data_IF_750429399753
#
_entry.id   IF_750429399753
#
_cell.length_a   1.000
_cell.length_b   1.000
_cell.length_c   1.000
_cell.angle_alpha   90.00
_cell.angle_beta   90.00
_cell.angle_gamma   90.00
#
_symmetry.space_group_name_H-M   'P 1'
#
loop_
_entity.id
_entity.type
_entity.pdbx_description
1 polymer ?
#
# COMPACT_ATOMS: atom_id res chain seq x y z
N UNK A 1 35.82 49.66 35.02
CA UNK A 1 34.25 49.25 34.27
C UNK A 1 34.45 49.03 33.22
N UNK A 2 34.02 47.57 33.23
CA UNK A 2 34.38 46.95 31.97
C UNK A 2 33.04 46.31 31.26
N UNK A 3 32.83 46.82 30.79
CA UNK A 3 31.72 46.33 29.40
C UNK A 3 32.00 44.59 29.33
N UNK A 4 30.20 43.94 29.68
CA UNK A 4 30.63 42.80 28.90
C UNK A 4 29.69 42.94 27.68
N UNK A 5 29.78 42.66 26.65
CA UNK A 5 28.80 42.46 25.39
C UNK A 5 28.22 41.08 25.49
N UNK A 6 27.05 40.69 25.68
CA UNK A 6 26.24 39.43 25.31
C UNK A 6 26.13 39.47 23.99
N UNK A 7 26.52 38.91 23.24
CA UNK A 7 26.44 38.20 22.21
C UNK A 7 25.37 37.15 21.73
N UNK A 8 24.00 37.94 21.78
CA UNK A 8 22.93 36.46 21.62
C UNK A 8 22.74 35.74 20.23
N UNK A 9 23.86 35.12 20.63
CA UNK A 9 23.77 33.80 18.92
C UNK A 9 22.21 33.63 18.40
N UNK A 10 21.59 33.97 17.42
CA UNK A 10 20.25 33.71 16.79
C UNK A 10 20.81 32.17 16.09
N UNK A 11 20.44 31.24 16.56
CA UNK A 11 20.12 29.57 16.43
C UNK A 11 19.25 29.81 15.42
N UNK A 12 19.49 30.02 13.63
CA UNK A 12 18.63 29.75 12.94
C UNK A 12 18.26 28.14 12.28
N UNK A 13 17.17 27.51 13.00
CA UNK A 13 16.93 26.47 12.39
C UNK A 13 16.30 26.66 11.13
N UNK A 14 17.45 26.26 10.37
CA UNK A 14 16.99 26.18 8.69
C UNK A 14 16.18 24.90 8.55
N UNK A 15 14.31 25.01 8.88
CA UNK A 15 13.65 23.84 7.92
C UNK A 15 13.89 23.96 6.98
N UNK A 16 14.86 22.20 6.96
CA UNK A 16 14.92 21.93 5.69
C UNK A 16 13.50 21.65 4.73
N UNK A 17 12.88 22.41 4.27
CA UNK A 17 11.98 22.09 2.92
C UNK A 17 12.44 20.79 2.01
N UNK A 18 11.59 19.68 3.27
CA UNK A 18 11.10 18.17 2.33
C UNK A 18 10.67 18.74 0.65
N UNK A 19 11.21 19.69 -0.58
CA UNK A 19 10.79 19.71 -1.25
C UNK A 19 11.28 18.49 -2.36
N UNK A 20 12.30 17.83 -2.50
CA UNK A 20 12.83 16.81 -2.90
C UNK A 20 12.80 15.72 -2.41
N UNK A 21 11.77 14.66 -2.25
CA UNK A 21 11.67 13.61 -2.23
C UNK A 21 12.92 12.55 -1.56
N UNK A 22 12.61 11.69 -0.91
CA UNK A 22 13.92 10.43 -0.96
C UNK A 22 14.37 9.24 -1.65
N UNK A 23 15.01 8.76 -2.68
CA UNK A 23 14.63 7.69 -3.16
C UNK A 23 15.29 6.64 -2.57
N UNK A 24 14.35 5.65 -2.21
CA UNK A 24 14.88 4.62 -1.63
C UNK A 24 15.47 3.44 -1.90
N UNK A 25 14.83 3.33 -3.54
CA UNK A 25 15.26 2.38 -4.14
C UNK A 25 15.79 2.85 -5.55
N UNK A 26 16.53 2.30 -5.89
CA UNK A 26 16.65 3.20 -7.34
C UNK A 26 17.28 2.35 -8.43
N UNK A 27 16.70 2.07 -9.55
CA UNK A 27 17.48 1.42 -10.99
C UNK A 27 18.38 2.43 -11.13
N UNK A 28 18.45 3.72 -11.40
CA UNK A 28 19.16 4.54 -12.19
C UNK A 28 20.58 4.66 -12.09
N UNK A 29 20.95 4.52 -10.23
CA UNK A 29 21.94 4.62 -9.47
C UNK A 29 23.23 3.68 -9.45
N UNK A 30 22.36 2.17 -10.12
CA UNK A 30 23.29 1.12 -10.25
C UNK A 30 23.60 0.68 -11.50
N UNK A 31 23.15 1.16 -12.81
CA UNK A 31 23.21 0.96 -13.73
C UNK A 31 22.63 -0.08 -14.32
N UNK A 32 22.72 -0.65 -15.82
CA UNK A 32 21.73 -1.74 -16.56
C UNK A 32 21.90 -2.95 -15.90
N UNK A 33 23.00 -3.45 -14.82
CA UNK A 33 22.88 -4.63 -13.67
C UNK A 33 22.08 -4.65 -12.65
N UNK A 34 21.39 -3.60 -12.18
CA UNK A 34 20.44 -3.60 -11.06
C UNK A 34 19.41 -3.67 -11.69
N UNK A 35 18.50 -4.77 -11.08
CA UNK A 35 17.31 -5.06 -11.21
C UNK A 35 16.58 -3.57 -10.78
N UNK A 36 15.41 -3.97 -11.71
CA UNK A 36 13.99 -2.66 -11.46
C UNK A 36 14.06 -3.01 -10.42
N UNK A 37 12.94 -1.73 -9.50
CA UNK A 37 12.36 -2.14 -8.20
C UNK A 37 10.98 -1.53 -8.79
N UNK A 38 9.57 -2.69 -8.22
CA UNK A 38 8.13 -2.02 -8.09
C UNK A 38 7.84 -2.10 -7.31
N UNK A 39 6.15 -1.62 -7.22
CA UNK A 39 5.42 -1.94 -6.06
C UNK A 39 5.90 -1.61 -4.47
N UNK A 40 5.31 -0.51 -4.57
CA UNK A 40 5.85 0.68 -3.05
C UNK A 40 4.87 -0.27 -2.50
N UNK A 41 5.28 -0.59 -1.22
CA UNK A 41 4.73 -0.77 0.00
C UNK A 41 5.38 -0.16 1.58
N UNK A 42 4.48 0.97 2.21
CA UNK A 42 5.25 1.15 3.46
C UNK A 42 3.89 1.24 4.73
N UNK A 43 4.68 1.25 5.63
CA UNK A 43 3.65 0.65 6.90
C UNK A 43 4.53 1.67 8.31
N UNK A 44 3.99 2.19 9.03
CA UNK A 44 4.31 3.08 10.19
C UNK A 44 3.97 2.47 11.32
N UNK A 45 5.00 2.07 12.36
CA UNK A 45 4.67 1.75 13.48
C UNK A 45 4.89 2.98 14.55
N UNK A 46 5.00 2.32 15.99
CA UNK A 46 5.45 3.30 16.82
C UNK A 46 6.56 4.00 17.07
N UNK A 47 7.14 4.78 18.04
CA UNK A 47 8.54 5.31 17.94
C UNK A 47 8.99 6.13 16.51
N UNK A 48 8.62 6.38 15.32
CA UNK A 48 8.95 6.52 14.55
C UNK A 48 9.73 5.75 13.77
N UNK A 49 9.76 4.76 13.55
CA UNK A 49 9.70 3.61 12.95
C UNK A 49 8.63 3.18 11.37
N UNK A 50 9.30 3.44 10.31
CA UNK A 50 9.24 3.30 9.09
C UNK A 50 9.82 1.78 8.65
N UNK A 51 8.66 1.02 7.70
CA UNK A 51 8.90 0.45 6.80
C UNK A 51 8.87 0.70 5.83
N UNK A 52 9.64 0.70 4.58
CA UNK A 52 9.66 0.58 2.99
C UNK A 52 9.46 -0.50 2.27
N UNK A 53 8.62 -1.35 1.41
CA UNK A 53 9.05 -2.44 0.80
C UNK A 53 8.85 -2.38 -0.60
N UNK A 54 9.57 -2.83 -1.36
CA UNK A 54 9.72 -3.09 -2.62
C UNK A 54 9.88 -4.91 -2.89
N UNK A 55 9.27 -4.83 -4.23
CA UNK A 55 9.59 -5.78 -5.27
C UNK A 55 10.67 -5.64 -6.25
N UNK A 56 11.88 -6.44 -6.05
CA UNK A 56 13.16 -6.33 -6.70
C UNK A 56 12.92 -7.54 -7.86
N UNK A 57 12.81 -6.74 -9.14
CA UNK A 57 12.27 -7.89 -10.09
C UNK A 57 13.84 -8.32 -10.87
N UNK A 58 14.30 -9.32 -10.58
CA UNK A 58 15.19 -10.12 -11.14
C UNK A 58 15.67 -10.44 -12.56
N UNK A 59 14.26 -10.97 -12.84
CA UNK A 59 13.96 -11.43 -13.97
C UNK A 59 12.41 -11.30 -14.29
N UNK A 60 12.06 -11.14 -15.53
CA UNK A 60 10.54 -10.55 -15.93
C UNK A 60 10.47 -9.50 -15.34
N UNK A 61 8.68 -9.08 -15.67
CA UNK A 61 8.15 -7.37 -15.77
C UNK A 61 7.04 -6.86 -14.82
N UNK A 62 6.65 -8.64 -14.29
CA UNK A 62 5.41 -8.83 -12.70
C UNK A 62 5.95 -10.05 -12.68
N UNK A 63 5.13 -10.41 -11.40
CA UNK A 63 5.07 -11.92 -10.39
C UNK A 63 4.74 -12.29 -11.91
N UNK A 64 4.91 -13.96 -11.81
CA UNK A 64 4.51 -14.82 -12.40
C UNK A 64 5.68 -14.99 -13.64
N UNK A 65 6.55 -13.95 -13.88
CA UNK A 65 6.90 -13.65 -15.42
C UNK A 65 8.59 -14.19 -15.29
N UNK A 66 9.04 -14.47 -13.69
CA UNK A 66 10.03 -14.61 -13.49
C UNK A 66 10.97 -14.48 -11.93
N UNK A 67 12.05 -14.66 -11.43
CA UNK A 67 12.39 -14.27 -9.93
C UNK A 67 11.80 -12.80 -9.71
N UNK A 68 11.28 -12.67 -8.67
CA UNK A 68 11.16 -11.47 -8.09
C UNK A 68 11.57 -12.00 -6.40
N UNK A 69 12.45 -10.55 -5.97
CA UNK A 69 12.60 -11.04 -4.50
C UNK A 69 11.95 -9.61 -3.76
N UNK A 70 11.65 -10.20 -2.09
CA UNK A 70 10.83 -9.06 -1.77
C UNK A 70 12.20 -8.30 -0.83
N UNK A 71 12.09 -7.36 -0.98
CA UNK A 71 13.23 -6.69 -0.44
C UNK A 71 12.09 -5.11 0.67
N UNK A 72 13.11 -4.94 2.29
CA UNK A 72 12.73 -3.60 2.87
C UNK A 72 13.84 -2.69 3.19
N UNK A 73 13.32 -1.07 3.27
CA UNK A 73 14.02 -0.46 4.01
C UNK A 73 13.91 0.32 5.33
N UNK A 74 14.19 0.49 5.89
CA UNK A 74 14.28 0.69 7.48
C UNK A 74 14.27 2.44 8.37
N UNK A 75 13.26 3.36 8.54
CA UNK A 75 13.83 4.63 9.15
C UNK A 75 13.19 4.06 10.52
N UNK A 76 14.24 4.93 11.67
CA UNK A 76 13.55 5.06 12.89
C UNK A 76 13.42 6.32 13.62
N UNK A 77 13.51 7.15 12.74
CA UNK A 77 13.13 8.80 13.16
C UNK A 77 12.00 9.40 12.04
N UNK A 78 11.16 9.00 11.76
CA UNK A 78 9.76 9.42 11.21
C UNK A 78 10.41 9.26 9.47
N UNK A 79 10.97 8.79 8.86
CA UNK A 79 11.79 9.00 7.64
C UNK A 79 12.77 10.30 7.42
N UNK A 80 13.15 10.87 8.24
CA UNK A 80 14.23 11.45 7.84
C UNK A 80 15.70 11.01 7.46
N UNK A 81 15.84 9.73 7.94
CA UNK A 81 16.63 8.73 7.47
C UNK A 81 16.38 7.77 7.59
N UNK A 82 17.36 7.15 6.79
CA UNK A 82 16.92 5.35 5.96
C UNK A 82 18.23 4.54 6.07
N UNK A 83 18.28 3.36 6.52
CA UNK A 83 19.04 2.33 6.31
C UNK A 83 19.63 2.68 5.00
N UNK A 84 21.13 2.62 4.58
CA UNK A 84 21.81 2.40 3.64
C UNK A 84 21.40 1.52 2.73
N UNK A 85 21.79 0.16 3.53
CA UNK A 85 21.64 -0.73 2.52
C UNK A 85 20.08 -1.61 2.61
N UNK A 86 19.10 -2.00 1.86
CA UNK A 86 18.11 -2.53 1.87
C UNK A 86 18.19 -4.19 2.35
N UNK A 87 17.20 -4.55 3.12
CA UNK A 87 17.44 -5.81 3.80
C UNK A 87 16.47 -6.87 3.01
N UNK A 88 16.95 -7.84 2.28
CA UNK A 88 16.75 -9.02 1.74
C UNK A 88 15.28 -9.30 2.54
N UNK A 89 13.95 -9.92 2.39
CA UNK A 89 12.83 -10.76 3.26
C UNK A 89 12.95 -11.79 2.49
N UNK A 90 12.44 -12.25 1.55
CA UNK A 90 12.55 -13.14 0.50
C UNK A 90 13.20 -13.22 -0.63
N UNK A 91 13.94 -13.94 -0.76
CA UNK A 91 14.81 -13.82 -2.28
C UNK A 91 14.12 -15.16 -3.16
N UNK A 92 13.60 -15.23 -4.43
CA UNK A 92 13.26 -16.18 -5.58
C UNK A 92 14.59 -16.75 -5.59
N UNK A 93 14.52 -18.34 -6.16
CA UNK A 93 14.79 -19.40 -6.75
C UNK A 93 15.08 -19.30 -8.21
N UNK A 94 15.35 -18.57 -9.24
CA UNK A 94 15.46 -19.13 -10.51
C UNK A 94 15.38 -20.17 -11.21
N UNK A 95 16.12 -20.84 -10.03
CA UNK A 95 16.39 -22.46 -10.64
C UNK A 95 15.25 -23.10 -10.48
N UNK A 96 14.21 -22.94 -9.74
CA UNK A 96 13.30 -23.76 -9.31
C UNK A 96 12.07 -23.37 -10.42
N UNK A 97 12.00 -22.39 -11.39
CA UNK A 97 11.05 -22.06 -12.28
C UNK A 97 10.60 -23.44 -13.42
N UNK A 98 9.67 -23.72 -13.48
CA UNK A 98 9.57 -25.15 -14.65
C UNK A 98 8.25 -24.79 -15.27
N UNK A 99 8.31 -25.59 -16.04
CA UNK A 99 7.05 -25.19 -17.24
C UNK A 99 5.44 -26.22 -16.59
N UNK A 100 5.71 -26.98 -15.00
CA UNK A 100 4.68 -27.64 -14.67
C UNK A 100 3.98 -26.73 -13.96
N UNK A 101 4.30 -26.62 -12.47
CA UNK A 101 4.07 -26.16 -11.25
C UNK A 101 4.95 -25.82 -10.98
N UNK A 102 5.18 -24.09 -10.74
CA UNK A 102 6.38 -23.42 -10.04
C UNK A 102 6.23 -23.31 -8.83
N UNK A 103 7.00 -23.68 -7.55
CA UNK A 103 7.21 -23.62 -5.79
C UNK A 103 7.24 -22.71 -5.75
N UNK A 104 6.63 -22.10 -4.47
CA UNK A 104 6.08 -20.67 -3.83
C UNK A 104 7.53 -20.29 -3.96
N UNK A 105 9.09 -21.09 -3.44
CA UNK A 105 9.97 -20.01 -3.12
C UNK A 105 10.82 -20.02 -4.68
N UNK A 106 10.37 -19.90 -5.73
CA UNK A 106 10.82 -19.69 -7.11
C UNK A 106 10.89 -17.46 -7.48
N UNK A 107 9.70 -17.41 -6.45
CA UNK A 107 9.60 -15.70 -7.18
C UNK A 107 8.56 -15.17 -5.55
N UNK A 108 8.59 -13.76 -5.02
CA UNK A 108 8.28 -13.01 -3.85
C UNK A 108 7.90 -11.62 -4.57
N UNK A 109 6.99 -11.31 -5.05
CA UNK A 109 6.57 -10.09 -5.31
C UNK A 109 5.62 -9.40 -5.10
N UNK A 110 4.98 -8.37 -5.30
CA UNK A 110 3.71 -7.60 -4.90
C UNK A 110 3.42 -7.70 -3.62
N UNK A 111 4.78 -7.08 -2.90
CA UNK A 111 4.50 -7.19 -1.04
C UNK A 111 3.34 -6.29 -0.64
N UNK A 112 2.29 -6.57 0.16
CA UNK A 112 1.93 -5.77 0.56
C UNK A 112 2.30 -5.59 2.46
N UNK A 113 2.06 -4.83 3.05
CA UNK A 113 2.76 -4.97 4.57
C UNK A 113 2.27 -3.82 5.47
N UNK A 114 2.14 -4.59 6.83
CA UNK A 114 1.63 -4.66 8.01
C UNK A 114 2.60 -4.10 9.17
N UNK A 115 3.25 -3.43 10.09
CA UNK A 115 3.39 -3.60 11.49
C UNK A 115 2.67 -3.23 12.43
N UNK A 116 2.56 -4.25 13.36
CA UNK A 116 1.66 -4.25 14.64
C UNK A 116 2.23 -3.31 15.38
N UNK A 117 0.91 -2.15 15.63
CA UNK A 117 0.88 -0.86 16.29
C UNK A 117 1.52 -1.34 17.70
N UNK A 118 1.44 -1.90 18.60
CA UNK A 118 1.82 -2.29 20.01
C UNK A 118 3.48 -3.14 19.82
N UNK A 119 3.05 -3.90 18.86
CA UNK A 119 4.54 -4.71 18.67
C UNK A 119 5.02 -4.71 17.77
N UNK A 120 6.55 -5.41 18.12
CA UNK A 120 7.67 -5.14 16.61
C UNK A 120 7.53 -6.29 15.96
N UNK A 121 5.92 -7.04 15.74
CA UNK A 121 5.93 -7.67 14.69
C UNK A 121 5.28 -6.96 13.41
N UNK A 122 5.74 -7.16 12.50
CA UNK A 122 5.65 -6.96 10.92
C UNK A 122 5.24 -8.30 10.10
N UNK A 123 4.23 -8.35 9.20
CA UNK A 123 4.05 -8.87 8.10
C UNK A 123 4.16 -8.37 6.53
N UNK A 124 4.43 -9.12 6.23
CA UNK A 124 4.47 -9.35 4.45
C UNK A 124 3.47 -10.49 3.94
N UNK A 125 2.46 -9.97 2.87
CA UNK A 125 1.81 -10.81 2.38
C UNK A 125 2.42 -10.53 0.71
N UNK A 126 2.92 -11.65 0.15
CA UNK A 126 3.66 -11.41 -0.95
C UNK A 126 3.19 -12.49 -2.32
N UNK A 127 3.24 -11.75 -3.71
CA UNK A 127 2.47 -12.87 -4.85
C UNK A 127 3.81 -14.04 -5.05
N UNK A 128 3.86 -15.48 -4.50
CA UNK A 128 4.61 -16.46 -4.95
C UNK A 128 4.91 -17.54 -5.85
N UNK A 129 6.01 -17.75 -6.34
CA UNK A 129 6.21 -18.99 -7.18
C UNK A 129 5.88 -17.74 -8.84
N UNK A 130 5.55 -18.77 -9.57
CA UNK A 130 5.92 -17.59 -11.21
C UNK A 130 4.52 -18.34 -12.06
N UNK A 131 3.28 -18.31 -11.36
CA UNK A 131 1.93 -18.41 -11.78
C UNK A 131 1.42 -16.87 -12.10
N UNK A 132 1.29 -16.63 -13.88
CA UNK A 132 0.83 -15.57 -14.12
C UNK A 132 -0.71 -15.51 -13.65
N UNK A 133 -0.97 -14.35 -13.04
CA UNK A 133 -2.41 -14.24 -12.75
C UNK A 133 -3.22 -13.62 -13.87
N UNK A 134 -2.97 -13.18 -14.41
CA UNK A 134 -4.19 -12.82 -15.80
C UNK A 134 -4.11 -14.00 -16.64
N UNK A 135 -3.64 -15.47 -16.96
CA UNK A 135 -3.44 -16.62 -17.81
C UNK A 135 -5.03 -16.98 -17.68
N UNK A 136 -5.58 -17.54 -18.61
CA UNK A 136 -6.62 -18.99 -18.54
C UNK A 136 -5.80 -19.73 -17.51
N UNK A 137 -4.88 -20.24 -17.47
CA UNK A 137 -4.41 -21.39 -17.12
C UNK A 137 -3.79 -21.21 -15.92
N UNK A 138 -3.97 -20.54 -15.37
CA UNK A 138 -3.74 -19.90 -13.61
C UNK A 138 -5.06 -20.11 -13.00
N UNK A 139 -5.76 -21.01 -12.88
CA UNK A 139 -6.85 -21.49 -12.20
C UNK A 139 -6.76 -22.00 -10.51
N UNK A 140 -7.86 -22.40 -10.09
CA UNK A 140 -8.00 -23.13 -8.42
C UNK A 140 -7.11 -24.58 -8.40
N UNK A 141 -7.33 -24.84 -9.40
CA UNK A 141 -5.99 -26.21 -9.36
C UNK A 141 -4.09 -25.73 -9.81
N UNK A 142 -4.40 -24.88 -10.24
CA UNK A 142 -2.97 -24.21 -10.87
C UNK A 142 -3.10 -22.91 -10.68
N UNK A 143 -3.08 -22.34 -9.01
CA UNK A 143 -3.69 -20.91 -8.85
C UNK A 143 -2.00 -19.98 -8.84
N UNK A 144 -1.87 -19.27 -8.47
CA UNK A 144 -1.07 -17.94 -8.41
C UNK A 144 -0.76 -18.36 -6.66
N UNK A 145 0.03 -18.23 -5.79
CA UNK A 145 0.42 -18.86 -4.94
C UNK A 145 0.89 -17.29 -3.66
N UNK A 146 0.30 -17.55 -2.85
CA UNK A 146 0.69 -16.41 -1.40
C UNK A 146 1.22 -16.85 -0.23
N UNK A 147 2.44 -15.45 0.00
CA UNK A 147 3.45 -16.17 0.88
C UNK A 147 3.02 -15.33 1.86
N UNK A 148 3.21 -15.77 3.40
CA UNK A 148 2.96 -14.76 4.47
C UNK A 148 4.45 -15.18 5.12
N UNK A 149 5.26 -13.55 5.28
CA UNK A 149 6.63 -13.76 5.75
C UNK A 149 6.86 -12.54 6.60
N UNK A 150 7.03 -13.28 8.10
CA UNK A 150 6.94 -12.44 9.29
C UNK A 150 8.33 -12.23 9.90
N UNK A 151 8.50 -10.93 10.60
CA UNK A 151 9.49 -10.00 11.63
C UNK A 151 8.87 -9.61 12.95
N UNK A 152 10.13 -10.12 13.74
CA UNK A 152 9.19 -10.01 15.47
C UNK A 152 10.25 -9.13 16.11
N UNK A 153 11.00 -8.27 15.20
CA UNK A 153 11.86 -7.61 16.09
C UNK A 153 11.93 -5.76 14.92
N UNK A 154 10.64 -5.95 14.37
CA UNK A 154 10.49 -4.02 13.65
C UNK A 154 11.30 -4.76 12.21
N UNK A 155 11.43 -5.58 11.14
CA UNK A 155 11.54 -5.61 10.41
C UNK A 155 13.66 -5.88 10.19
N UNK A 156 13.72 -5.91 11.25
CA UNK A 156 15.42 -6.37 11.22
C UNK A 156 15.59 -7.46 10.59
N UNK A 157 15.02 -8.65 11.01
CA UNK A 157 15.35 -10.31 10.62
C UNK A 157 13.96 -10.76 10.07
N UNK A 158 13.73 -11.91 9.25
CA UNK A 158 12.62 -11.78 8.71
C UNK A 158 12.71 -13.68 8.89
N UNK A 159 11.23 -14.30 8.82
CA UNK A 159 11.13 -15.59 8.98
C UNK A 159 11.05 -16.64 7.79
N UNK A 160 11.16 -17.68 7.60
CA UNK A 160 11.05 -18.34 6.45
C UNK A 160 9.47 -17.93 5.53
N UNK A 161 9.44 -17.68 4.63
CA UNK A 161 8.06 -17.68 4.45
C UNK A 161 7.39 -18.69 4.32
N UNK A 162 5.67 -19.00 4.28
CA UNK A 162 5.06 -19.71 5.16
C UNK A 162 3.61 -19.61 3.52
N UNK A 163 3.58 -20.73 2.91
CA UNK A 163 2.37 -21.00 2.39
C UNK A 163 1.17 -21.06 2.53
N UNK A 164 0.50 -19.48 2.46
CA UNK A 164 -0.87 -19.41 2.83
C UNK A 164 -2.38 -19.94 1.95
N UNK A 165 -1.39 -19.95 0.56
CA UNK A 165 -2.73 -20.49 -0.23
C UNK A 165 -3.58 -20.87 -0.23
N UNK A 166 -3.72 -22.29 -0.09
CA UNK A 166 -4.89 -23.35 0.54
C UNK A 166 -5.36 -22.81 1.16
N UNK A 167 -5.31 -22.01 2.26
CA UNK A 167 -6.01 -20.92 3.71
C UNK A 167 -6.27 -20.37 2.97
N UNK A 168 -6.32 -19.66 2.25
CA UNK A 168 -6.93 -18.45 1.84
C UNK A 168 -7.72 -18.43 0.92
N UNK A 169 -7.64 -19.41 -0.28
CA UNK A 169 -8.72 -19.70 -1.24
C UNK A 169 -9.74 -20.80 -0.56
N UNK A 170 -9.37 -21.24 0.58
CA UNK A 170 -10.14 -22.31 0.66
C UNK A 170 -11.73 -21.10 1.68
N UNK A 171 -11.04 -20.20 1.82
CA UNK A 171 -12.46 -19.20 2.59
C UNK A 171 -13.02 -19.47 2.03
N UNK A 172 -13.35 -19.11 0.55
CA UNK A 172 -14.28 -18.92 -0.90
C UNK A 172 -14.76 -19.97 -1.25
N UNK A 173 -14.32 -21.35 -1.32
CA UNK A 173 -15.00 -22.56 -2.11
C UNK A 173 -15.92 -22.75 -1.55
N UNK A 174 -16.93 -22.46 -0.46
CA UNK A 174 -18.21 -22.62 -0.38
C UNK A 174 -19.00 -21.73 -1.03
N UNK A 175 -18.53 -20.82 -1.67
CA UNK A 175 -19.22 -19.49 -2.07
C UNK A 175 -19.09 -19.18 -3.25
N UNK A 176 -18.16 -18.02 -3.31
CA UNK A 176 -17.62 -17.58 -4.67
C UNK A 176 -16.29 -18.06 -4.73
N UNK A 177 -15.89 -19.50 -5.43
CA UNK A 177 -14.43 -19.50 -5.56
C UNK A 177 -13.32 -19.43 -6.32
N UNK A 178 -12.61 -19.08 -5.76
CA UNK A 178 -11.22 -18.40 -6.81
C UNK A 178 -10.52 -19.32 -7.56
N UNK A 179 -10.17 -18.48 -8.68
CA UNK A 179 -9.32 -19.21 -10.02
C UNK A 179 -7.86 -18.63 -9.45
N UNK A 180 -7.79 -17.56 -9.19
CA UNK A 180 -6.42 -16.83 -8.91
C UNK A 180 -7.00 -15.24 -8.03
N UNK A 181 -6.09 -15.76 -7.38
CA UNK A 181 -6.18 -14.51 -6.85
C UNK A 181 -4.73 -13.69 -5.89
N UNK A 182 -4.52 -12.81 -5.69
CA UNK A 182 -3.48 -11.80 -4.41
C UNK A 182 -3.52 -10.43 -4.08
N UNK A 183 -3.11 -10.55 -2.84
CA UNK A 183 -3.21 -8.97 -2.17
C UNK A 183 -2.46 -7.91 -3.08
N UNK A 184 -3.65 -6.71 -3.19
CA UNK A 184 -2.93 -5.95 -3.62
C UNK A 184 -2.11 -5.24 -3.13
N UNK A 185 -0.46 -5.00 -3.96
CA UNK A 185 0.53 -4.45 -2.81
C UNK A 185 0.15 -3.35 -2.74
N UNK A 186 1.34 -2.81 -1.51
CA UNK A 186 0.97 -1.55 -0.83
C UNK A 186 0.98 -1.47 0.97
N UNK A 187 -0.22 -1.19 1.46
CA UNK A 187 -0.51 -1.69 2.86
C UNK A 187 -1.51 -2.56 3.08
N UNK A 188 -1.47 -3.32 3.93
CA UNK A 188 -2.69 -3.81 5.33
C UNK A 188 -2.30 -3.53 6.12
N UNK A 189 -3.77 -3.03 6.14
CA UNK A 189 -4.66 -1.94 7.15
C UNK A 189 -4.84 -2.71 8.30
N UNK A 190 -4.39 -2.12 9.63
CA UNK A 190 -4.54 -2.52 11.33
C UNK A 190 -5.79 -1.77 11.84
N UNK A 191 -6.77 -2.01 11.92
CA UNK A 191 -8.00 -1.58 12.79
C UNK A 191 -7.46 -0.62 13.68
N UNK A 192 -8.00 0.70 13.88
CA UNK A 192 -7.80 1.68 15.15
C UNK A 192 -8.81 0.98 16.11
N UNK A 193 -9.71 0.71 15.94
CA UNK A 193 -10.92 0.67 16.66
C UNK A 193 -11.19 -0.99 16.99
N UNK A 194 -11.37 -1.91 16.17
CA UNK A 194 -11.58 -3.43 16.30
C UNK A 194 -10.17 -4.17 16.60
N UNK A 195 -10.40 -4.62 18.18
CA UNK A 195 -9.61 -5.29 18.81
C UNK A 195 -10.13 -6.74 19.27
N UNK A 196 -9.88 -7.84 18.93
CA UNK A 196 -9.90 -9.39 19.41
C UNK A 196 -9.08 -9.63 20.19
N UNK A 197 -8.83 -10.48 21.13
CA UNK A 197 -7.83 -10.55 22.36
C UNK A 197 -6.45 -9.88 22.15
N UNK A 198 -5.57 -10.20 21.83
CA UNK A 198 -4.15 -9.58 21.73
C UNK A 198 -3.67 -8.88 20.96
N UNK A 199 -4.62 -8.54 19.95
CA UNK A 199 -4.20 -7.89 18.57
C UNK A 199 -5.51 -7.04 18.09
N UNK A 200 -5.23 -5.96 17.23
CA UNK A 200 -6.01 -5.32 16.10
C UNK A 200 -6.28 -6.06 15.09
N UNK A 201 -7.25 -6.36 14.54
CA UNK A 201 -7.92 -6.66 13.57
C UNK A 201 -6.80 -5.79 12.18
N UNK A 202 -6.47 -7.16 11.20
CA UNK A 202 -5.80 -6.45 9.93
C UNK A 202 -6.76 -7.42 9.08
N UNK A 203 -6.69 -6.55 7.95
CA UNK A 203 -7.53 -6.13 6.56
C UNK A 203 -6.60 -6.61 5.44
N UNK A 204 -6.85 -7.39 5.13
CA UNK A 204 -6.17 -7.80 3.30
C UNK A 204 -6.96 -7.31 1.86
N UNK A 205 -6.99 -7.12 1.45
CA UNK A 205 -7.68 -6.98 0.24
C UNK A 205 -7.47 -7.49 -0.98
N UNK A 206 -7.76 -8.39 -1.69
CA UNK A 206 -8.01 -9.08 -2.26
C UNK A 206 -8.31 -8.87 -4.11
N UNK A 207 -7.53 -8.41 -5.21
CA UNK A 207 -7.99 -9.40 -6.22
C UNK A 207 -8.05 -10.07 -6.64
N UNK A 208 -9.14 -10.77 -7.30
CA UNK A 208 -9.46 -12.23 -7.33
C UNK A 208 -10.10 -12.43 -8.84
N UNK A 209 -9.99 -13.69 -9.39
CA UNK A 209 -10.57 -14.23 -11.06
C UNK A 209 -11.08 -15.07 -9.82
N UNK A 210 -12.76 -15.38 -10.78
CA UNK A 210 -13.18 -14.88 -12.22
C UNK A 210 -13.82 -13.34 -11.81
N UNK A 211 -13.98 -13.23 -10.76
CA UNK A 211 -14.98 -12.00 -10.05
C UNK A 211 -14.27 -11.04 -9.15
N UNK A 212 -14.04 -9.76 -9.54
CA UNK A 212 -13.27 -8.74 -8.50
C UNK A 212 -12.50 -9.09 -7.58
N UNK A 213 -13.08 -8.11 -5.92
CA UNK A 213 -12.52 -8.24 -4.83
C UNK A 213 -12.81 -9.15 -3.81
N UNK A 214 -11.99 -9.43 -3.54
CA UNK A 214 -12.72 -9.96 -1.64
C UNK A 214 -12.06 -9.02 -0.92
N UNK A 215 -12.51 -9.31 0.25
CA UNK A 215 -11.80 -8.48 1.58
C UNK A 215 -11.88 -9.81 2.95
N UNK A 216 -10.48 -10.33 3.51
CA UNK A 216 -9.94 -11.05 4.45
C UNK A 216 -9.38 -9.95 5.61
N UNK A 217 -9.61 -10.80 6.69
CA UNK A 217 -9.56 -10.22 7.91
C UNK A 217 -8.91 -11.45 8.88
N UNK A 218 -7.85 -10.81 9.81
CA UNK A 218 -7.40 -11.72 11.22
C UNK A 218 -7.15 -10.92 12.15
N UNK A 219 -7.67 -11.82 13.34
CA UNK A 219 -7.40 -11.35 14.64
C UNK A 219 -6.18 -11.75 15.49
N UNK A 220 -5.27 -12.24 14.59
CA UNK A 220 -4.09 -12.94 15.31
C UNK A 220 -2.84 -12.80 14.31
N UNK A 221 -3.19 -11.73 13.61
CA UNK A 221 -1.90 -10.45 12.80
C UNK A 221 -1.26 -11.57 11.83
N UNK A 222 -2.42 -12.02 11.16
CA UNK A 222 -2.47 -13.29 9.75
C UNK A 222 -2.05 -14.46 9.93
N UNK A 223 -1.96 -15.44 11.28
CA UNK A 223 -1.90 -16.60 10.97
C UNK A 223 -3.00 -17.12 11.06
N UNK A 224 -4.13 -17.00 11.37
CA UNK A 224 -5.33 -17.38 10.69
C UNK A 224 -6.49 -16.21 9.69
N UNK A 225 -7.45 -16.54 8.83
CA UNK A 225 -7.87 -15.83 8.14
C UNK A 225 -9.03 -15.72 7.84
N UNK A 226 -10.08 -14.95 8.02
CA UNK A 226 -11.60 -15.08 7.69
C UNK A 226 -12.08 -13.79 6.34
N UNK A 227 -13.03 -14.50 5.82
CA UNK A 227 -13.63 -13.83 4.42
C UNK A 227 -14.53 -12.81 5.23
N UNK A 228 -14.50 -11.39 5.12
CA UNK A 228 -14.93 -10.61 5.42
C UNK A 228 -16.65 -10.79 4.87
N UNK A 229 -17.37 -10.90 5.55
CA UNK A 229 -18.62 -10.90 4.91
C UNK A 229 -18.89 -12.34 4.27
N UNK A 230 -18.07 -13.15 4.36
CA UNK A 230 -18.37 -15.19 3.69
C UNK A 230 -18.32 -15.01 2.63
N UNK A 231 -18.44 -16.48 2.53
CA UNK A 231 -17.36 -17.04 1.27
C UNK A 231 -18.13 -16.93 0.11
N UNK A 232 -19.30 -16.45 0.36
CA UNK A 232 -20.24 -15.51 -1.06
C UNK A 232 -20.12 -14.09 -1.34
N UNK A 233 -19.28 -13.12 -0.39
CA UNK A 233 -19.20 -12.02 -0.51
C UNK A 233 -18.27 -11.49 -1.77
N UNK A 234 -18.95 -10.71 -2.28
CA UNK A 234 -18.26 -9.75 -3.33
C UNK A 234 -18.27 -8.40 -3.05
N UNK A 235 -17.68 -7.78 -2.48
CA UNK A 235 -17.56 -6.24 -2.35
C UNK A 235 -17.97 -5.57 -3.63
N UNK A 236 -16.61 -5.91 -4.56
CA UNK A 236 -16.43 -4.93 -5.69
C UNK A 236 -16.42 -6.11 -7.00
N UNK A 237 -17.52 -6.23 -7.56
CA UNK A 237 -17.53 -7.27 -8.52
C UNK A 237 -16.46 -6.88 -10.26
N UNK A 238 -16.49 -5.56 -10.35
CA UNK A 238 -15.33 -5.01 -11.34
C UNK A 238 -14.47 -4.53 -11.21
N UNK A 239 -13.38 -4.62 -9.85
CA UNK A 239 -12.26 -3.84 -9.40
C UNK A 239 -11.77 -5.31 -9.78
N UNK A 240 -10.60 -4.41 -9.34
CA UNK A 240 -8.96 -4.91 -10.11
C UNK A 240 -8.21 -4.84 -8.95
N UNK A 241 -7.38 -4.26 -8.57
CA UNK A 241 -6.29 -4.21 -7.29
C UNK A 241 -7.04 -2.82 -6.22
N UNK A 242 -7.42 -3.51 -4.86
CA UNK A 242 -8.48 -3.21 -3.55
C UNK A 242 -7.06 -2.86 -2.96
N UNK A 243 -7.84 -1.83 -2.23
CA UNK A 243 -7.21 -1.32 -0.72
C UNK A 243 -8.31 -1.31 0.03
N UNK A 244 -7.90 -1.41 1.77
CA UNK A 244 -8.74 -1.19 2.49
C UNK A 244 -8.59 -0.38 3.57
N UNK A 245 -9.46 0.54 3.90
CA UNK A 245 -8.66 1.50 5.21
C UNK A 245 -10.38 1.39 6.46
N UNK A 246 -10.35 2.02 7.53
CA UNK A 246 -11.62 1.92 8.41
C UNK A 246 -12.26 3.18 8.84
N UNK A 247 -12.97 3.50 8.51
CA UNK A 247 -14.10 4.80 8.94
C UNK A 247 -14.27 4.57 10.56
N UNK A 248 -14.00 6.04 10.68
CA UNK A 248 -14.06 6.24 12.63
C UNK A 248 -14.94 5.59 13.37
N UNK A 249 -16.13 5.12 12.49
CA UNK A 249 -16.77 4.02 13.19
C UNK A 249 -16.43 2.64 12.91
N UNK A 250 -15.52 2.16 12.57
CA UNK A 250 -14.88 1.09 12.63
C UNK A 250 -15.15 0.28 11.28
N UNK A 251 -16.20 1.13 10.60
CA UNK A 251 -16.72 0.22 9.65
C UNK A 251 -15.79 0.01 8.32
N UNK A 252 -15.56 -1.08 7.58
CA UNK A 252 -14.19 -1.26 6.86
C UNK A 252 -14.56 -0.40 5.24
N UNK A 253 -14.12 0.32 4.54
CA UNK A 253 -14.29 0.80 3.23
C UNK A 253 -13.13 -0.27 2.37
N UNK A 254 -13.55 -0.23 1.16
CA UNK A 254 -12.83 -1.24 0.16
C UNK A 254 -12.69 0.16 -1.07
N UNK A 255 -11.45 0.55 -1.78
CA UNK A 255 -11.22 1.16 -2.36
C UNK A 255 -10.13 0.33 -3.62
N UNK A 256 -10.65 0.25 -4.76
CA UNK A 256 -10.44 -0.60 -6.01
C UNK A 256 -10.35 0.29 -7.18
N UNK A 257 -9.19 -0.06 -7.72
CA UNK A 257 -8.53 0.06 -9.01
C UNK A 257 -9.78 -0.22 -10.27
N UNK A 258 -10.19 0.84 -10.86
CA UNK A 258 -10.89 1.29 -12.51
C UNK A 258 -10.33 2.00 -12.91
N UNK A 259 -10.66 2.28 -14.30
CA UNK A 259 -10.54 2.93 -15.55
C UNK A 259 -11.25 4.42 -15.15
N UNK A 260 -10.50 5.75 -14.83
CA UNK A 260 -11.24 6.40 -14.70
C UNK A 260 -11.78 7.05 -13.51
N UNK A 261 -11.55 6.07 -12.81
CA UNK A 261 -12.52 6.33 -11.06
C UNK A 261 -11.85 5.32 -10.31
N UNK A 262 -12.33 4.97 -9.01
CA UNK A 262 -12.20 4.11 -7.70
C UNK A 262 -13.33 3.66 -7.84
N UNK A 263 -13.54 2.52 -7.59
CA UNK A 263 -14.89 1.77 -7.26
C UNK A 263 -14.66 1.29 -5.52
N UNK A 264 -15.89 1.80 -4.89
CA UNK A 264 -16.20 2.58 -3.70
C UNK A 264 -16.84 1.05 -3.13
N UNK A 265 -16.49 0.30 -1.60
CA UNK A 265 -17.88 -0.10 -1.09
C UNK A 265 -17.40 -0.04 0.32
N UNK A 266 -18.59 -0.18 1.15
CA UNK A 266 -18.22 -0.12 2.41
C UNK A 266 -18.80 -1.93 3.61
N UNK A 267 -18.25 -1.84 3.96
CA UNK A 267 -18.88 -3.05 5.41
C UNK A 267 -18.82 -2.48 7.09
N UNK A 268 -20.10 -2.45 7.03
CA UNK A 268 -21.02 -2.21 8.09
C UNK A 268 -20.90 -3.74 8.79
N UNK A 269 -20.61 -3.04 10.14
CA UNK A 269 -20.41 -4.09 11.34
C UNK A 269 -22.10 -4.46 12.02
N UNK A 270 -22.56 -5.42 12.01
CA UNK A 270 -23.94 -5.90 13.11
C UNK A 270 -23.16 -6.51 14.73
N UNK A 271 -21.95 -6.94 14.28
CA UNK A 271 -21.14 -7.22 15.55
C UNK A 271 -19.48 -7.20 15.27
N UNK A 272 -18.79 -6.44 15.59
CA UNK A 272 -17.12 -6.16 15.04
C UNK A 272 -16.80 -7.16 15.55
N UNK A 273 -16.86 -7.74 17.16
CA UNK A 273 -16.00 -8.76 17.64
C UNK A 273 -16.08 -10.29 16.96
N UNK A 274 -17.32 -10.30 16.45
CA UNK A 274 -17.16 -12.09 15.31
C UNK A 274 -17.12 -11.41 14.03
N UNK A 275 -16.93 -10.83 13.66
CA UNK A 275 -16.84 -9.91 11.75
C UNK A 275 -17.63 -10.03 10.81
N UNK A 276 -19.48 -10.33 12.36
CA UNK A 276 -20.24 -10.31 11.05
C UNK A 276 -21.31 -8.91 11.40
N UNK A 277 -21.24 -8.60 9.67
CA UNK A 277 -21.73 -7.35 8.91
C UNK A 277 -22.15 -7.59 7.70
N UNK A 278 -22.48 -6.35 6.83
CA UNK A 278 -22.84 -6.66 5.34
C UNK A 278 -22.03 -5.44 4.30
N UNK A 279 -22.01 -6.10 3.13
CA UNK A 279 -21.50 -5.46 2.34
C UNK A 279 -22.76 -4.24 1.51
N UNK A 280 -22.28 -3.22 1.64
CA UNK A 280 -23.36 -2.32 0.62
C UNK A 280 -23.51 -2.25 -1.02
N UNK A 281 -23.62 -1.37 -1.69
CA UNK A 281 -23.63 -1.87 -3.57
C UNK A 281 -22.26 -1.04 -3.46
N UNK A 282 -21.40 -1.67 -4.33
CA UNK A 282 -20.72 -1.07 -5.32
C UNK A 282 -20.54 0.31 -5.86
N UNK A 283 -20.16 1.32 -5.78
CA UNK A 283 -20.04 2.59 -6.35
C UNK A 283 -18.83 3.47 -6.62
N UNK A 284 -19.36 4.11 -7.63
CA UNK A 284 -17.45 4.63 -8.31
C UNK A 284 -17.51 6.09 -8.11
N UNK A 285 -16.13 6.11 -7.33
CA UNK A 285 -16.05 7.77 -6.96
C UNK A 285 -14.91 8.14 -8.57
N UNK A 286 -15.84 9.13 -9.61
CA UNK A 286 -15.39 9.68 -10.51
C UNK A 286 -14.02 11.07 -9.95
N UNK A 287 -14.41 11.73 -8.39
CA UNK A 287 -13.59 12.57 -8.91
C UNK A 287 -13.82 14.14 -9.25
N UNK A 288 -15.07 13.82 -9.70
CA UNK A 288 -15.86 15.49 -11.09
C UNK A 288 -15.35 16.15 -10.64
N UNK A 289 -15.79 17.27 -11.39
CA UNK A 289 -15.26 18.91 -10.99
C UNK A 289 -14.06 19.42 -10.31
N UNK A 290 -13.19 18.51 -10.34
CA UNK A 290 -11.97 19.11 -9.84
C UNK A 290 -10.62 18.90 -11.27
N UNK A 291 -9.75 20.07 -10.86
CA UNK A 291 -8.98 20.25 -12.36
C UNK A 291 -8.28 18.68 -13.19
N UNK A 292 -8.01 18.00 -11.82
CA UNK A 292 -7.28 16.68 -12.08
C UNK A 292 -8.60 15.52 -12.05
N UNK A 293 -8.29 14.72 -12.43
CA UNK A 293 -9.12 13.00 -12.79
C UNK A 293 -8.50 12.47 -12.80
N UNK A 294 -8.91 10.90 -11.79
CA UNK A 294 -8.38 9.38 -11.90
C UNK A 294 -8.00 9.75 -13.74
N UNK A 295 -7.01 8.26 -13.42
CA UNK A 295 -6.41 8.31 -15.29
C UNK A 295 -7.15 7.12 -15.42
N UNK A 296 -7.48 7.23 -17.02
CA UNK A 296 -8.25 5.70 -17.19
C UNK A 296 -6.88 4.76 -17.62
N UNK A 297 -5.77 4.72 -17.35
CA UNK A 297 -4.93 3.67 -16.95
C UNK A 297 -4.06 3.74 -16.11
N UNK A 298 -4.96 3.58 -14.49
CA UNK A 298 -4.80 3.45 -13.15
C UNK A 298 -3.94 2.36 -13.13
N UNK A 299 -3.73 2.60 -11.47
CA UNK A 299 -3.02 1.65 -10.51
C UNK A 299 -3.83 1.24 -9.10
N UNK A 300 -2.75 0.59 -8.06
CA UNK A 300 -3.79 0.14 -7.32
C UNK A 300 -4.28 1.34 -6.45
N UNK A 301 -3.20 2.48 -6.17
CA UNK A 301 -3.58 3.86 -5.14
C UNK A 301 -3.78 3.46 -3.80
N UNK A 302 -3.35 4.17 -2.62
CA UNK A 302 -3.75 4.63 -1.10
C UNK A 302 -5.01 5.01 -1.15
N UNK A 303 -5.70 4.42 0.24
CA UNK A 303 -6.70 5.42 0.56
C UNK A 303 -6.23 5.55 2.34
N UNK A 304 -6.45 6.83 3.35
CA UNK A 304 -5.59 6.83 4.26
C UNK A 304 -6.81 8.03 4.75
N UNK A 305 -7.63 7.48 5.99
CA UNK A 305 -8.36 8.76 6.86
C UNK A 305 -7.80 8.94 7.78
N UNK A 306 -7.74 10.31 8.09
CA UNK A 306 -6.88 10.78 8.94
C UNK A 306 -7.97 11.74 10.04
N UNK A 307 -7.45 11.56 11.27
CA UNK A 307 -8.38 12.84 12.21
C UNK A 307 -7.94 14.23 11.93
N UNK A 308 -9.04 15.40 11.57
CA UNK A 308 -8.44 16.53 10.83
C UNK A 308 -9.07 17.27 11.78
N UNK A 309 -8.55 18.96 12.27
CA UNK A 309 -8.89 19.90 12.47
C UNK A 309 -9.36 21.43 11.20
N UNK A 310 -11.00 21.33 10.76
CA UNK A 310 -10.96 22.42 9.69
C UNK A 310 -10.34 23.68 10.44
N UNK A 311 -9.28 24.19 9.73
CA UNK A 311 -8.26 25.95 9.88
C UNK A 311 -9.59 27.05 10.18
N UNK A 312 -10.66 26.75 9.15
CA UNK A 312 -11.36 28.71 9.14
C UNK A 312 -12.37 28.18 10.62
N UNK A 313 -12.95 27.55 11.30
CA UNK A 313 -14.01 26.95 12.10
C UNK A 313 -13.08 26.72 13.26
N UNK A 314 -12.28 25.77 13.37
CA UNK A 314 -11.48 24.97 14.31
C UNK A 314 -12.99 23.36 14.46
N UNK A 315 -13.28 23.06 13.78
CA UNK A 315 -14.32 22.05 13.43
C UNK A 315 -13.51 20.76 13.87
N UNK A 316 -13.56 19.67 14.56
CA UNK A 316 -13.10 18.66 14.66
C UNK A 316 -13.69 17.22 13.59
N UNK A 317 -13.16 16.86 12.43
CA UNK A 317 -13.33 16.14 11.81
C UNK A 317 -12.59 15.02 11.76
N UNK A 318 -12.86 13.90 9.51
CA UNK A 318 -11.80 13.35 9.26
C UNK A 318 -11.76 13.83 8.58
N UNK A 319 -10.71 13.38 8.06
CA UNK A 319 -10.04 13.71 5.67
C UNK A 319 -10.03 12.67 5.20
N UNK A 320 -10.69 11.97 4.00
CA UNK A 320 -9.88 11.25 3.69
C UNK A 320 -8.98 11.33 2.57
N UNK A 321 -7.72 10.96 2.26
CA UNK A 321 -7.17 10.48 1.41
C UNK A 321 -7.12 9.69 -0.06
N UNK A 322 -6.88 9.95 -1.04
CA UNK A 322 -6.92 8.49 -1.96
C UNK A 322 -5.59 9.46 -3.16
N UNK A 323 -4.83 8.39 -3.03
CA UNK A 323 -3.93 8.49 -3.89
C UNK A 323 -3.96 7.89 -5.55
N UNK A 324 -4.10 8.53 -6.56
CA UNK A 324 -4.21 7.98 -8.16
C UNK A 324 -3.27 8.61 -8.66
N UNK A 325 -2.89 8.02 -9.90
CA UNK A 325 -2.08 8.95 -11.14
C UNK A 325 -3.24 9.39 -11.81
N UNK A 326 -2.98 10.97 -12.58
CA UNK A 326 -4.06 11.38 -13.11
C UNK A 326 -3.84 11.72 -14.41
N UNK A 327 -4.95 12.08 -15.49
CA UNK A 327 -4.47 12.11 -16.72
C UNK A 327 -4.42 10.78 -17.74
N UNK A 328 -3.99 11.04 -18.96
CA UNK A 328 -4.21 9.83 -19.89
C UNK A 328 -3.20 8.70 -19.44
N UNK A 329 -2.27 8.63 -18.93
CA UNK A 329 -1.16 7.79 -18.69
C UNK A 329 -1.35 7.62 -17.29
N UNK A 330 0.05 6.98 -17.15
CA UNK A 330 0.16 6.43 -15.51
C UNK A 330 1.07 7.97 -15.40
N UNK A 331 0.43 9.11 -14.71
CA UNK A 331 1.44 10.03 -15.12
C UNK A 331 0.49 10.79 -13.51
N UNK A 332 1.64 11.70 -13.22
CA UNK A 332 1.23 13.09 -12.05
C UNK A 332 0.54 12.57 -11.01
N UNK A 333 1.19 11.23 -10.07
CA UNK A 333 0.17 10.82 -9.01
C UNK A 333 -0.04 11.82 -8.14
N UNK A 334 -0.92 11.64 -7.44
CA UNK A 334 -1.77 12.56 -6.90
C UNK A 334 -2.50 12.42 -5.94
N UNK A 335 -2.71 13.33 -5.04
CA UNK A 335 -3.64 12.85 -3.48
C UNK A 335 -5.30 13.92 -3.93
N UNK A 336 -5.73 13.09 -3.55
CA UNK A 336 -7.15 13.63 -3.79
C UNK A 336 -7.85 13.37 -2.35
N UNK A 337 -8.73 14.80 -1.45
CA UNK A 337 -8.90 14.73 -0.69
C UNK A 337 -10.59 15.49 -0.56
N UNK A 338 -11.27 14.87 0.94
CA UNK A 338 -12.21 14.64 0.73
C UNK A 338 -12.78 14.68 2.55
N UNK A 339 -13.28 16.01 2.62
CA UNK A 339 -13.74 16.40 4.14
C UNK A 339 -15.37 15.38 4.82
N UNK A 340 -15.14 14.53 5.52
CA UNK A 340 -16.01 13.97 6.73
C UNK A 340 -16.27 14.40 7.88
N UNK A 341 -17.16 15.18 7.69
CA UNK A 341 -18.05 16.39 8.79
C UNK A 341 -19.07 15.42 9.79
N UNK A 342 -19.64 14.40 8.90
CA UNK A 342 -20.80 13.53 9.67
C UNK A 342 -20.79 12.64 9.85
N UNK A 343 -21.18 11.76 11.09
CA UNK A 343 -21.69 10.31 11.03
C UNK A 343 -22.41 9.41 9.83
N UNK A 344 -23.40 10.66 9.30
CA UNK A 344 -24.14 10.36 8.47
C UNK A 344 -22.96 9.86 7.10
N UNK A 345 -22.08 10.77 6.58
CA UNK A 345 -21.58 11.15 5.71
C UNK A 345 -20.40 9.31 5.91
N UNK A 346 -20.31 9.19 6.72
CA UNK A 346 -19.18 7.71 7.13
C UNK A 346 -19.96 6.32 7.31
N UNK A 347 -21.29 6.41 6.83
CA UNK A 347 -22.04 5.38 6.60
C UNK A 347 -22.81 4.97 5.33
N UNK A 348 -22.68 5.83 4.02
CA UNK A 348 -22.77 5.94 3.08
C UNK A 348 -21.99 6.41 2.09
N UNK A 349 -21.51 4.80 1.09
CA UNK A 349 -20.42 4.77 0.73
C UNK A 349 -20.73 5.62 -1.17
N UNK A 350 -22.41 6.32 -1.38
CA UNK A 350 -22.62 7.03 -2.54
C UNK A 350 -22.02 8.16 -2.04
N UNK A 351 -22.12 9.28 -0.75
CA UNK A 351 -21.68 10.48 -0.47
C UNK A 351 -20.18 10.24 -0.12
N UNK A 352 -19.81 9.00 0.14
CA UNK A 352 -18.22 8.87 0.01
C UNK A 352 -17.57 9.50 -1.13
N UNK A 353 -18.46 8.94 -2.25
CA UNK A 353 -17.87 8.89 -3.65
C UNK A 353 -17.73 10.04 -4.71
N UNK A 354 -18.68 10.89 -4.08
CA UNK A 354 -18.88 12.21 -4.76
C UNK A 354 -18.93 13.21 -3.29
N UNK A 355 -18.37 14.39 -4.27
CA UNK A 355 -18.57 15.74 -3.25
C UNK A 355 -17.23 15.82 -2.99
N UNK A 356 -15.99 15.87 -3.52
CA UNK A 356 -14.56 15.60 -3.06
C UNK A 356 -14.02 16.78 -3.76
N UNK A 357 -13.08 17.28 -2.29
CA UNK A 357 -12.60 18.88 -1.89
C UNK A 357 -11.81 19.38 -2.63
N UNK A 358 -10.59 18.57 -2.86
CA UNK A 358 -9.49 18.95 -3.46
C UNK A 358 -8.23 18.10 -4.47
N UNK A 359 -7.45 18.21 -4.82
CA UNK A 359 -6.19 16.91 -5.33
C UNK A 359 -5.37 18.12 -5.45
N UNK A 360 -3.98 17.26 -4.36
CA UNK A 360 -2.87 17.68 -4.59
C UNK A 360 -1.97 16.75 -5.27
N UNK A 361 -1.15 17.33 -5.95
CA UNK A 361 -0.38 16.56 -7.70
C UNK A 361 1.28 16.61 -6.51
N UNK A 362 1.71 15.47 -6.64
CA UNK A 362 3.11 14.99 -6.04
C UNK A 362 4.20 14.84 -6.49
N UNK A 363 3.47 14.49 -7.81
CA UNK A 363 4.77 14.41 -9.25
C UNK A 363 4.04 15.10 -10.48
N UNK A 364 4.97 15.61 -11.28
CA UNK A 364 4.74 16.33 -12.53
C UNK A 364 5.13 15.43 -13.39
N UNK A 365 5.63 13.77 -13.20
CA UNK A 365 6.32 13.35 -14.37
C UNK A 365 5.28 11.81 -14.92
N UNK A 366 5.82 10.79 -15.02
CA UNK A 366 5.39 9.37 -15.50
C UNK A 366 5.51 8.90 -14.09
N UNK A 367 4.63 8.49 -13.38
CA UNK A 367 4.69 8.47 -12.00
C UNK A 367 3.22 7.02 -11.70
N UNK A 368 3.45 5.90 -11.09
CA UNK A 368 2.33 5.02 -10.83
C UNK A 368 1.94 4.29 -9.61
N UNK A 369 2.50 3.47 -9.18
CA UNK A 369 1.77 3.11 -8.10
C UNK A 369 2.04 3.49 -7.01
N UNK A 370 1.44 3.57 -5.69
CA UNK A 370 1.56 4.38 -4.04
C UNK A 370 1.31 3.77 -3.39
N UNK A 371 1.83 4.13 -1.91
CA UNK A 371 1.19 3.60 -0.64
C UNK A 371 1.48 4.66 0.53
N UNK A 372 0.68 4.99 1.10
CA UNK A 372 0.53 6.28 2.29
C UNK A 372 0.20 5.36 3.77
N UNK A 373 0.99 5.81 4.74
CA UNK A 373 0.44 5.41 6.06
C UNK A 373 0.72 6.75 7.03
N UNK A 374 -0.04 6.67 8.33
CA UNK A 374 0.22 7.57 9.14
C UNK A 374 1.31 7.50 10.12
N UNK A 375 2.13 8.99 10.37
CA UNK A 375 3.49 8.71 11.01
C UNK A 375 3.41 8.95 12.39
N UNK A 376 3.90 8.69 13.42
CA UNK A 376 4.14 9.15 14.69
C UNK A 376 3.85 10.60 15.00
N UNK A 377 4.12 11.12 13.73
CA UNK A 377 4.73 12.82 14.15
C UNK A 377 4.02 13.35 13.74
N UNK A 378 2.37 12.86 13.05
CA UNK A 378 1.56 12.95 12.51
C UNK A 378 1.57 13.34 11.23
N UNK A 379 2.68 13.53 10.52
CA UNK A 379 2.89 13.52 8.83
C UNK A 379 2.07 12.22 8.03
N UNK A 380 2.49 12.13 6.89
CA UNK A 380 1.39 11.33 6.16
C UNK A 380 2.75 10.75 5.30
N UNK A 381 3.20 9.81 5.43
CA UNK A 381 4.13 8.94 4.56
C UNK A 381 3.81 8.38 3.47
N UNK A 382 4.47 9.07 2.13
CA UNK A 382 3.58 8.87 1.04
C UNK A 382 5.20 8.31 -0.07
N UNK A 383 4.77 7.29 -0.26
CA UNK A 383 5.82 5.95 -1.15
C UNK A 383 5.14 5.62 -2.69
N UNK A 384 6.11 6.22 -3.81
CA UNK A 384 5.32 6.10 -4.82
C UNK A 384 6.30 6.27 -5.69
N UNK A 385 6.14 5.23 -7.15
CA UNK A 385 7.13 4.82 -8.43
C UNK A 385 7.20 6.18 -8.69
N UNK A 386 8.39 6.14 -9.21
CA UNK A 386 8.53 7.60 -10.20
C UNK A 386 9.76 7.20 -11.20
N UNK A 387 8.93 7.05 -12.37
CA UNK A 387 10.17 6.84 -14.12
C UNK A 387 10.26 7.87 -14.23
N UNK A 388 11.84 7.64 -14.39
CA UNK A 388 12.88 9.19 -15.18
C UNK A 388 13.30 8.10 -16.72
N UNK A 389 13.56 6.88 -16.40
CA UNK A 389 14.30 6.94 -18.04
C UNK A 389 13.12 5.69 -18.38
N UNK A 390 13.65 4.97 -19.73
CA UNK A 390 13.22 3.89 -20.56
C UNK A 390 14.31 3.12 -20.50
N UNK A 391 14.46 2.01 -19.95
CA UNK A 391 15.68 1.36 -19.94
C UNK A 391 15.43 0.49 -21.21
N UNK A 392 16.57 -0.17 -22.31
CA UNK A 392 16.42 -0.07 -23.59
C UNK A 392 16.62 -1.96 -23.03
N UNK A 393 16.05 -2.65 -23.81
CA UNK A 393 16.19 -4.27 -23.83
C UNK A 393 17.53 -4.57 -23.62
N UNK A 394 17.78 -5.52 -22.42
CA UNK A 394 19.04 -6.35 -22.43
C UNK A 394 19.33 -7.54 -21.57
N UNK A 395 19.67 -8.69 -22.55
CA UNK A 395 19.93 -9.94 -22.08
C UNK A 395 20.02 -10.18 -20.47
N UNK A 396 19.31 -10.10 -19.68
CA UNK A 396 20.00 -10.70 -18.35
C UNK A 396 20.20 -12.12 -18.19
N UNK A 397 21.65 -12.47 -17.36
CA UNK A 397 22.37 -13.61 -18.19
C UNK A 397 21.83 -14.82 -17.06
N UNK A 398 20.93 -14.12 -15.51
CA UNK A 398 20.32 -15.14 -14.90
C UNK A 398 19.05 -15.84 -15.24
N UNK A 399 18.32 -14.54 -16.67
CA UNK A 399 16.75 -15.10 -17.21
C UNK A 399 17.28 -15.80 -18.02
N UNK A 400 18.10 -16.14 -18.55
CA UNK A 400 18.52 -16.73 -20.33
C UNK A 400 18.09 -18.42 -20.03
N UNK A 401 17.19 -19.35 -18.82
CA UNK A 401 17.12 -20.34 -18.65
C UNK A 401 15.21 -20.46 -18.13
N UNK A 402 14.69 -19.30 -18.93
CA UNK A 402 12.88 -19.34 -18.47
C UNK A 402 12.61 -19.80 -19.59
N UNK A 403 11.58 -20.74 -19.40
CA UNK A 403 10.20 -21.64 -20.35
C UNK A 403 9.66 -20.82 -21.16
N UNK A 404 9.79 -19.28 -21.04
CA UNK A 404 8.92 -18.37 -21.97
C UNK A 404 9.62 -17.70 -22.58
N UNK A 405 10.56 -17.97 -23.05
CA UNK A 405 11.39 -17.34 -24.16
C UNK A 405 11.67 -15.81 -24.07
N UNK A 406 11.52 -14.82 -23.08
CA UNK A 406 11.87 -13.50 -23.11
C UNK A 406 12.96 -13.32 -21.92
N UNK A 407 13.98 -13.46 -23.29
CA UNK A 407 15.59 -13.27 -22.51
C UNK A 407 15.76 -11.81 -22.65
N UNK A 408 14.46 -10.84 -23.36
CA UNK A 408 15.04 -9.53 -23.11
C UNK A 408 13.83 -8.72 -22.30
N UNK A 409 14.19 -8.02 -21.31
CA UNK A 409 13.52 -7.42 -20.76
C UNK A 409 13.06 -6.00 -20.74
N UNK A 410 12.39 -4.98 -21.33
CA UNK A 410 11.92 -3.94 -21.50
C UNK A 410 11.51 -3.43 -19.97
N UNK A 411 12.70 -2.96 -19.03
CA UNK A 411 12.60 -2.35 -17.82
C UNK A 411 12.59 -0.92 -18.53
N UNK A 412 11.69 -0.31 -17.47
CA UNK A 412 11.18 0.93 -17.31
C UNK A 412 11.88 0.94 -15.96
N UNK A 413 12.91 1.92 -15.83
CA UNK A 413 13.48 2.28 -14.61
C UNK A 413 13.05 3.07 -13.40
N UNK A 414 12.01 2.28 -12.71
CA UNK A 414 11.89 2.92 -11.64
C UNK A 414 12.51 3.61 -10.23
N UNK A 415 12.16 4.52 -9.98
CA UNK A 415 12.65 4.88 -8.49
C UNK A 415 11.53 4.90 -7.59
N UNK A 416 11.85 4.31 -6.54
CA UNK A 416 11.09 4.42 -5.37
C UNK A 416 10.94 5.48 -4.69
N UNK A 417 10.16 6.44 -4.53
CA UNK A 417 10.94 7.88 -3.61
C UNK A 417 9.70 8.08 -2.49
N UNK A 418 10.32 8.26 -1.87
CA UNK A 418 9.39 8.57 -0.34
C UNK A 418 9.13 10.05 -0.25
N UNK A 419 8.08 10.65 0.34
CA UNK A 419 7.99 11.90 0.78
C UNK A 419 7.24 12.12 1.83
N UNK A 420 7.33 12.68 2.82
CA UNK A 420 6.44 12.94 4.09
C UNK A 420 5.53 14.76 4.07
N UNK A 421 4.53 14.25 4.12
CA UNK A 421 3.44 15.56 4.00
C UNK A 421 3.16 16.08 5.25
N UNK A 422 2.49 17.11 5.71
CA UNK A 422 1.57 17.64 6.14
C UNK A 422 0.36 17.37 5.85
N UNK A 423 -0.44 17.28 6.50
CA UNK A 423 -2.30 17.48 5.86
C UNK A 423 -2.37 18.94 5.29
N UNK A 424 -1.81 19.99 6.24
CA UNK A 424 -2.02 21.73 5.93
C UNK A 424 -1.75 21.39 4.14
N UNK A 425 -0.32 20.66 3.47
CA UNK A 425 0.39 21.10 2.33
C UNK A 425 -0.51 20.27 1.34
N UNK A 426 -0.95 18.72 1.91
CA UNK A 426 -2.07 18.45 0.59
C UNK A 426 -3.62 19.12 0.36
N UNK A 427 -3.83 19.72 1.65
CA UNK A 427 -5.07 20.32 1.55
C UNK A 427 -4.99 21.77 1.42
N UNK A 428 -4.07 22.38 1.27
CA UNK A 428 -3.58 24.10 0.45
C UNK A 428 -4.33 24.69 1.31
N UNK A 429 -3.75 24.08 3.17
CA UNK A 429 -3.77 25.10 4.53
C UNK A 429 -5.53 24.94 4.91
N UNK A 430 -6.61 23.96 4.43
CA UNK A 430 -7.82 23.69 5.12
C UNK A 430 -7.81 22.88 6.05
N UNK A 431 -6.91 22.07 6.72
CA UNK A 431 -7.16 21.11 7.36
C UNK A 431 -5.73 21.13 7.92
N UNK A 432 -5.74 20.56 9.67
CA UNK A 432 -4.48 20.09 9.93
C UNK A 432 -4.99 18.91 10.97
N UNK A 433 -3.80 18.32 11.17
CA UNK A 433 -3.98 17.21 11.71
C UNK A 433 -4.39 17.60 13.22
N UNK A 434 -5.10 16.69 13.67
CA UNK A 434 -6.14 17.09 15.18
C UNK A 434 -4.91 15.94 15.86
N UNK A 435 -4.19 17.63 16.76
CA UNK A 435 -3.85 16.80 18.48
C UNK A 435 -2.10 16.45 17.96
N UNK A 436 -1.83 16.94 16.45
CA UNK A 436 -0.33 16.17 16.43
C UNK A 436 0.55 17.54 16.27
N UNK A 437 0.98 18.26 17.44
CA UNK A 437 2.00 18.94 17.34
C UNK A 437 3.71 18.81 17.38
N UNK A 438 4.35 19.53 16.29
CA UNK A 438 5.63 19.22 15.96
C UNK A 438 6.56 18.75 17.12
N UNK A 439 6.32 17.38 16.89
CA UNK A 439 7.65 16.60 18.07
C UNK A 439 6.62 15.79 19.05
N UNK A 440 5.16 16.02 18.82
CA UNK A 440 4.75 14.75 19.69
C UNK A 440 4.17 13.66 18.97
N UNK A 441 3.83 12.33 19.70
CA UNK A 441 3.28 11.30 19.59
C UNK A 441 1.70 11.84 18.82
N UNK A 442 1.66 10.94 17.66
CA UNK A 442 -0.07 11.26 17.57
C UNK A 442 -0.87 10.64 18.36
N UNK A 443 -1.60 10.87 19.11
CA UNK A 443 -2.56 10.53 19.93
C UNK A 443 -3.67 9.32 19.78
N UNK A 444 -3.57 9.05 18.13
CA UNK A 444 -4.39 8.35 17.44
C UNK A 444 -3.82 7.28 16.91
N UNK A 445 -2.49 7.12 17.32
CA UNK A 445 -1.90 6.00 16.71
C UNK A 445 -1.79 4.64 17.96
N UNK A 446 -2.78 5.59 19.05
CA UNK A 446 -2.36 4.25 20.20
C UNK A 446 -3.93 3.92 20.07
#
# INVERSE_FOLDING_TARGET
>A
MKNVLFSLGMLLFTVAAYADGTVLFSTAKGGIDVPPYRIPGITCGNGGRLIASAARLVCGTDPGYGRVDCVVKLSDDNGRTWSEREIDVACGDASLINNVKTPMAAAYGDPAIVMDRERNEVLIMAVAGCTVYGKASTNRRNPNLIAAIRSTDGGLTWQKPIDQTEAIYGLFDGGNPLDAAFIGGGKIFQSRVVKVGDYYRIYAALAARPNGNRVIYSDDFGRTWHALGGAAALPVPDGDEPKCEELPDGSVIITSRASGCRLLNIYTYSNATTGEGSWEEQTKATMSGLALAPSTNPTNGEMLIVPAVRNSDGRQLHVVLQSVPTGTGRNNVSIFYKELADEADMCNVKVLAEGWDGCYQVSTTVSLYSSMDLQADGRIAFFYEETLTKWGTKPNPVCTSFPHGEGEHNYDGCELVYKAFDLETITGGKYKMLGCGYGQECPYLL
#
